data_IF_210071971968
#
_entry.id   IF_210071971968
#
_cell.length_a   1.000
_cell.length_b   1.000
_cell.length_c   1.000
_cell.angle_alpha   90.00
_cell.angle_beta   90.00
_cell.angle_gamma   90.00
#
_symmetry.space_group_name_H-M   'P 1'
#
loop_
_entity.id
_entity.type
_entity.pdbx_description
1 polymer ?
#
# COMPACT_ATOMS: atom_id res chain seq x y z
N UNK A 1 12.51 6.33 -20.94
CA UNK A 1 12.32 5.09 -19.63
C UNK A 1 11.63 6.38 -18.39
N UNK A 2 10.50 5.76 -18.38
CA UNK A 2 9.99 6.80 -17.10
C UNK A 2 10.15 6.46 -15.76
N UNK A 3 10.11 7.46 -15.25
CA UNK A 3 10.73 7.22 -13.69
C UNK A 3 9.46 7.14 -13.01
N UNK A 4 9.15 6.60 -12.21
CA UNK A 4 7.87 6.10 -11.08
C UNK A 4 8.46 6.17 -9.80
N UNK A 5 7.79 7.04 -9.02
CA UNK A 5 7.99 6.96 -7.53
C UNK A 5 6.47 6.47 -6.35
N UNK A 6 6.58 5.74 -5.81
CA UNK A 6 6.55 4.62 -4.95
C UNK A 6 6.51 5.45 -3.70
N UNK A 7 4.87 5.53 -2.72
CA UNK A 7 5.16 6.26 -1.49
C UNK A 7 4.59 4.80 -1.05
N UNK A 8 5.31 4.23 -0.03
CA UNK A 8 4.56 2.86 0.82
C UNK A 8 4.14 3.09 1.83
N UNK A 9 2.54 3.40 1.76
CA UNK A 9 1.76 4.02 3.26
C UNK A 9 1.36 2.52 3.89
N UNK A 10 2.20 2.08 5.71
CA UNK A 10 2.20 1.03 6.12
C UNK A 10 1.68 1.36 7.45
N UNK A 11 1.58 0.23 8.33
CA UNK A 11 1.17 0.65 9.96
C UNK A 11 2.16 0.07 10.34
N UNK A 12 2.94 0.86 11.75
CA UNK A 12 4.17 0.34 12.45
C UNK A 12 4.03 -1.42 12.78
N UNK A 13 2.75 -1.69 13.36
CA UNK A 13 2.21 -3.22 13.92
C UNK A 13 2.74 -4.10 12.70
N UNK A 14 2.61 -3.75 11.47
CA UNK A 14 2.53 -4.16 10.38
C UNK A 14 3.93 -4.88 9.39
N UNK A 15 4.93 -4.38 10.78
CA UNK A 15 6.39 -4.15 9.74
C UNK A 15 6.53 -5.86 9.24
N UNK A 16 6.13 -6.99 9.70
CA UNK A 16 7.20 -8.10 9.15
C UNK A 16 6.32 -8.46 7.82
N UNK A 17 4.90 -8.39 7.56
CA UNK A 17 3.82 -8.76 6.79
C UNK A 17 4.45 -7.33 5.80
N UNK A 18 4.69 -6.15 5.83
CA UNK A 18 4.79 -5.73 4.58
C UNK A 18 6.42 -5.75 4.44
N UNK A 19 7.48 -5.84 5.17
CA UNK A 19 8.47 -6.97 4.48
C UNK A 19 8.48 -8.08 3.93
N UNK A 20 7.52 -9.11 4.23
CA UNK A 20 7.30 -10.13 3.51
C UNK A 20 6.44 -10.01 2.14
N UNK A 21 5.91 -8.72 1.98
CA UNK A 21 5.32 -8.03 0.48
C UNK A 21 6.26 -7.63 -0.30
N UNK A 22 6.97 -6.56 0.31
CA UNK A 22 8.13 -6.12 -0.44
C UNK A 22 9.24 -6.95 -1.04
N UNK A 23 9.51 -8.09 -0.05
CA UNK A 23 10.91 -8.95 -0.46
C UNK A 23 9.82 -9.65 -1.88
N UNK A 24 9.36 -9.72 -1.92
CA UNK A 24 8.72 -10.14 -3.35
C UNK A 24 8.56 -8.96 -4.44
N UNK A 25 8.49 -7.85 -3.90
CA UNK A 25 7.36 -7.10 -4.91
C UNK A 25 9.12 -6.17 -5.40
N UNK A 26 9.59 -5.82 -4.47
CA UNK A 26 11.09 -5.18 -4.64
C UNK A 26 11.61 -5.92 -5.87
N UNK A 27 12.29 -7.14 -6.28
CA UNK A 27 13.09 -7.78 -7.28
C UNK A 27 11.86 -7.37 -8.59
N UNK A 28 11.00 -6.98 -8.52
CA UNK A 28 10.00 -7.08 -9.53
C UNK A 28 9.84 -5.68 -10.45
N UNK A 29 10.11 -4.93 -9.30
CA UNK A 29 10.31 -3.72 -9.75
C UNK A 29 11.62 -3.12 -10.22
N UNK A 30 12.64 -3.68 -9.84
CA UNK A 30 14.03 -3.47 -10.58
C UNK A 30 14.09 -4.11 -11.87
N UNK A 31 13.67 -5.01 -12.14
CA UNK A 31 13.86 -6.13 -13.70
C UNK A 31 12.85 -5.20 -14.52
N UNK A 32 11.69 -4.38 -14.21
CA UNK A 32 10.52 -4.22 -15.52
C UNK A 32 11.28 -3.00 -16.40
N UNK A 33 11.39 -3.61 -17.54
CA UNK A 33 11.36 -2.87 -18.80
C UNK A 33 10.46 -1.55 -18.81
N UNK A 34 11.77 -0.08 -19.32
CA UNK A 34 10.67 1.01 -19.84
C UNK A 34 10.31 1.64 -18.18
N UNK A 35 10.55 1.33 -17.44
CA UNK A 35 10.32 2.08 -16.32
C UNK A 35 11.14 1.74 -14.96
N UNK A 36 11.64 2.83 -14.57
CA UNK A 36 12.68 3.36 -13.23
C UNK A 36 11.90 3.25 -12.21
N UNK A 37 11.60 2.29 -11.00
CA UNK A 37 10.67 2.77 -10.26
C UNK A 37 11.84 3.12 -8.99
N UNK A 38 11.57 3.78 -8.09
CA UNK A 38 11.87 4.20 -6.50
C UNK A 38 10.90 4.16 -5.81
N UNK A 39 11.17 3.60 -4.63
CA UNK A 39 10.19 3.63 -3.65
C UNK A 39 10.45 4.43 -2.28
N UNK A 40 9.88 4.80 -1.32
CA UNK A 40 9.91 5.29 0.07
C UNK A 40 9.32 4.14 0.89
N UNK A 41 9.76 3.74 1.94
CA UNK A 41 8.90 2.80 2.85
C UNK A 41 9.16 3.25 4.29
N UNK A 42 10.33 4.36 4.36
CA UNK A 42 10.03 4.76 5.81
C UNK A 42 8.91 5.75 6.38
N UNK A 43 7.71 5.55 6.12
CA UNK A 43 6.65 6.48 5.72
C UNK A 43 5.44 5.87 7.75
N UNK A 44 6.11 4.81 8.16
CA UNK A 44 5.27 4.69 9.32
C UNK A 44 6.02 5.59 10.47
N UNK A 45 4.50 5.76 10.94
CA UNK A 45 4.93 6.55 12.35
C UNK A 45 4.36 6.16 13.78
N UNK A 46 5.21 6.13 14.09
CA UNK A 46 4.61 5.61 16.23
C UNK A 46 3.78 6.21 16.60
N UNK A 47 2.97 5.56 17.63
CA UNK A 47 1.84 6.52 18.48
C UNK A 47 3.05 7.31 19.01
N UNK A 48 2.31 8.75 18.96
CA UNK A 48 2.96 10.09 19.92
C UNK A 48 4.07 10.47 19.25
N UNK A 49 4.05 10.30 18.07
CA UNK A 49 5.51 10.86 17.18
C UNK A 49 5.46 12.06 16.44
N UNK A 50 5.85 13.03 16.39
CA UNK A 50 5.84 14.26 15.68
C UNK A 50 5.76 13.82 14.18
N UNK A 51 5.07 14.73 12.93
CA UNK A 51 5.37 14.67 12.04
C UNK A 51 6.67 14.66 11.33
N UNK A 52 7.54 14.13 10.83
CA UNK A 52 8.94 14.30 10.03
C UNK A 52 8.28 14.89 8.57
N UNK A 53 8.76 16.44 8.73
CA UNK A 53 8.79 17.13 7.25
C UNK A 53 8.64 16.03 6.23
N UNK A 54 9.84 15.38 6.23
CA UNK A 54 10.48 14.21 5.20
C UNK A 54 9.53 13.66 4.49
N UNK A 55 8.51 12.78 5.67
CA UNK A 55 7.24 12.45 4.88
C UNK A 55 6.29 12.84 4.17
N UNK A 56 6.00 14.12 4.31
CA UNK A 56 5.03 15.11 3.42
C UNK A 56 5.78 15.21 2.54
N UNK A 57 7.20 15.32 2.56
CA UNK A 57 7.76 15.45 1.08
C UNK A 57 8.01 14.72 -0.15
N UNK A 58 7.91 13.26 0.57
CA UNK A 58 8.31 12.25 -0.44
C UNK A 58 6.58 11.99 -0.78
N UNK A 59 5.88 12.35 0.08
CA UNK A 59 4.13 12.06 0.16
C UNK A 59 4.13 12.72 -0.96
N UNK A 60 4.26 14.23 -1.31
CA UNK A 60 3.89 15.37 -2.10
C UNK A 60 4.51 14.86 -3.63
N UNK A 61 5.70 14.25 -3.88
CA UNK A 61 6.64 14.06 -4.55
C UNK A 61 6.13 12.73 -5.32
N UNK A 62 5.62 11.90 -4.80
CA UNK A 62 5.22 10.41 -5.21
C UNK A 62 4.00 10.58 -6.17
N UNK A 63 4.52 9.66 -7.64
CA UNK A 63 3.22 9.21 -8.34
C UNK A 63 2.11 8.30 -8.24
N UNK A 64 2.33 7.55 -7.42
CA UNK A 64 1.67 6.41 -6.20
C UNK A 64 1.76 6.32 -5.03
N UNK A 65 0.66 6.16 -4.56
CA UNK A 65 0.61 5.93 -2.81
C UNK A 65 0.01 4.71 -2.81
N UNK A 66 0.61 3.85 -2.32
CA UNK A 66 0.74 2.06 -2.56
C UNK A 66 0.15 2.29 -0.67
N UNK A 67 -0.87 1.74 -0.61
CA UNK A 67 -1.61 1.89 1.15
C UNK A 67 -1.73 0.29 1.65
N UNK A 68 -0.94 -0.15 2.35
CA UNK A 68 -1.57 -1.10 3.16
C UNK A 68 -1.96 -1.23 3.80
N UNK A 69 -3.38 -2.27 3.65
CA UNK A 69 -4.45 -1.99 4.13
C UNK A 69 -4.68 -3.37 5.76
N UNK A 70 -4.81 -2.89 6.37
CA UNK A 70 -5.07 -4.10 7.80
C UNK A 70 -5.47 -3.08 8.85
N UNK A 71 -6.23 -3.71 10.00
CA UNK A 71 -6.52 -3.22 11.51
C UNK A 71 -5.91 -2.03 11.40
N UNK A 72 -4.54 -2.21 11.89
CA UNK A 72 -4.01 -0.93 12.13
C UNK A 72 -3.43 0.11 11.44
N UNK A 73 -3.50 0.19 10.34
CA UNK A 73 -3.38 1.03 9.01
C UNK A 73 -4.68 1.66 9.09
N UNK A 74 -5.85 1.21 8.88
CA UNK A 74 -7.03 1.80 9.32
C UNK A 74 -7.33 2.38 10.53
N UNK A 75 -6.77 2.50 12.19
CA UNK A 75 -6.82 2.76 13.20
C UNK A 75 -6.07 3.91 13.66
N UNK A 76 -4.93 4.03 12.20
CA UNK A 76 -3.69 4.68 12.37
C UNK A 76 -4.34 6.83 12.42
N UNK A 77 -4.44 7.15 13.34
CA UNK A 77 -4.47 8.86 13.43
C UNK A 77 -4.01 9.31 11.92
N UNK A 78 -2.30 9.28 11.90
CA UNK A 78 -1.83 9.50 10.34
C UNK A 78 -2.37 9.63 9.68
N UNK A 79 -2.29 7.97 9.23
CA UNK A 79 -3.14 7.68 7.81
C UNK A 79 -4.68 8.61 8.19
N UNK A 80 -5.73 8.28 8.85
CA UNK A 80 -7.13 9.35 8.76
C UNK A 80 -7.04 10.35 8.52
N UNK A 81 -6.04 11.15 9.47
CA UNK A 81 -5.81 12.61 9.04
C UNK A 81 -4.92 13.26 8.28
N UNK A 82 -4.13 12.80 7.05
CA UNK A 82 -3.22 13.21 6.47
C UNK A 82 -2.51 12.22 4.80
N UNK A 83 -3.11 10.92 4.97
CA UNK A 83 -2.70 9.88 3.62
C UNK A 83 -4.34 10.42 3.15
N UNK A 84 -5.18 10.13 4.07
CA UNK A 84 -6.26 9.85 3.29
C UNK A 84 -7.07 10.72 3.19
N UNK A 85 -6.60 12.13 3.42
CA UNK A 85 -7.42 13.56 2.97
C UNK A 85 -6.65 13.94 1.66
N UNK A 86 -5.61 13.78 1.68
CA UNK A 86 -4.24 14.32 1.00
C UNK A 86 -4.58 13.40 -0.34
N UNK A 87 -5.00 11.77 -0.35
CA UNK A 87 -5.43 11.32 -1.88
C UNK A 87 -7.02 12.16 -2.30
N UNK A 88 -7.90 12.75 -1.40
CA UNK A 88 -9.08 12.89 -1.87
C UNK A 88 -8.26 14.53 -2.70
N UNK A 89 -7.59 15.38 -2.03
CA UNK A 89 -7.40 16.53 -1.82
C UNK A 89 -6.24 16.55 -3.71
N UNK A 90 -5.40 15.69 -3.74
CA UNK A 90 -4.27 15.42 -4.80
C UNK A 90 -5.11 14.58 -5.77
N UNK A 91 -5.87 14.91 -6.65
CA UNK A 91 -6.52 14.39 -7.85
C UNK A 91 -5.60 13.66 -8.61
N UNK A 92 -4.18 14.19 -9.04
CA UNK A 92 -3.49 13.99 -9.74
C UNK A 92 -2.61 12.28 -9.22
N UNK A 93 -2.63 12.17 -8.18
CA UNK A 93 -2.07 10.95 -7.34
C UNK A 93 -3.30 9.82 -7.50
N UNK A 94 -2.34 8.90 -7.90
CA UNK A 94 -2.96 7.49 -7.81
C UNK A 94 -3.02 6.88 -6.40
N UNK A 95 -3.84 6.49 -5.65
CA UNK A 95 -3.61 5.43 -5.07
C UNK A 95 -4.27 3.51 -5.03
N UNK A 96 -3.07 3.15 -4.54
CA UNK A 96 -2.98 1.77 -4.77
C UNK A 96 -3.43 0.90 -3.80
N UNK A 97 -4.55 0.43 -3.59
CA UNK A 97 -4.81 0.26 -2.08
C UNK A 97 -4.82 -1.79 -1.98
N UNK A 98 -4.07 -1.91 -1.45
CA UNK A 98 -3.92 -3.57 -0.73
C UNK A 98 -4.48 -3.58 -0.17
N UNK A 99 -4.98 -5.33 0.28
CA UNK A 99 -5.41 -6.14 1.60
C UNK A 99 -4.32 -6.72 1.81
N UNK A 100 -3.40 -6.16 2.79
CA UNK A 100 -2.27 -6.69 3.29
C UNK A 100 -2.38 -7.31 4.46
N UNK A 101 -3.22 -7.51 5.27
CA UNK A 101 -3.98 -8.40 6.49
C UNK A 101 -5.84 -8.31 6.59
N UNK A 102 -6.09 -9.13 6.38
CA UNK A 102 -7.54 -9.13 6.12
C UNK A 102 -8.39 -7.83 7.54
N UNK A 103 -9.23 -7.12 6.56
CA UNK A 103 -10.33 -6.41 7.12
C UNK A 103 -11.61 -7.13 6.52
N UNK A 104 -12.24 -7.37 7.89
CA UNK A 104 -14.23 -7.24 6.83
C UNK A 104 -14.42 -6.07 5.77
N UNK A 105 -15.01 -6.67 4.49
CA UNK A 105 -15.65 -6.04 3.27
C UNK A 105 -16.82 -5.89 3.52
N UNK A 106 -17.60 -5.99 4.90
CA UNK A 106 -19.16 -6.20 5.13
C UNK A 106 -20.08 -4.87 5.39
N UNK A 107 -19.24 -3.55 5.35
CA UNK A 107 -19.75 -2.62 5.87
C UNK A 107 -19.30 -2.14 6.98
N UNK A 108 -19.23 -2.88 8.30
CA UNK A 108 -18.72 -2.93 9.39
C UNK A 108 -17.44 -2.21 9.74
N UNK A 109 -16.57 -2.18 8.87
CA UNK A 109 -15.42 -1.18 9.43
C UNK A 109 -15.42 0.20 8.56
N UNK A 110 -14.96 0.94 9.34
CA UNK A 110 -14.42 2.16 8.89
C UNK A 110 -12.99 2.16 7.71
N UNK A 111 -13.72 2.23 6.49
CA UNK A 111 -12.25 2.53 5.75
C UNK A 111 -11.78 3.92 5.20
N UNK A 112 -12.42 4.57 5.81
CA UNK A 112 -11.68 6.34 5.55
C UNK A 112 -12.35 6.35 4.03
N UNK A 113 -13.14 6.19 3.30
CA UNK A 113 -13.41 6.06 2.28
C UNK A 113 -12.46 5.63 1.50
N UNK A 114 -11.65 4.84 1.93
CA UNK A 114 -10.52 4.22 0.80
C UNK A 114 -11.23 2.84 0.01
N UNK A 115 -11.98 2.49 0.13
CA UNK A 115 -13.06 1.33 0.31
C UNK A 115 -14.02 1.66 -0.96
N UNK A 116 -14.33 3.45 -1.85
CA UNK A 116 -14.61 3.41 -2.74
C UNK A 116 -13.67 3.50 -3.77
N UNK A 117 -12.11 2.81 -3.71
CA UNK A 117 -11.90 2.70 -4.30
C UNK A 117 -11.51 1.05 -4.49
N UNK A 118 -11.03 0.51 -5.99
CA UNK A 118 -11.01 -0.71 -5.80
C UNK A 118 -9.94 -1.29 -4.64
N UNK A 119 -10.14 -2.09 -3.92
CA UNK A 119 -8.94 -2.66 -3.02
C UNK A 119 -8.57 -3.72 -3.55
N UNK A 120 -7.17 -4.29 -4.13
CA UNK A 120 -6.80 -5.29 -4.44
C UNK A 120 -6.58 -6.69 -3.82
N UNK A 121 -7.73 -7.45 -3.62
CA UNK A 121 -7.39 -8.68 -2.89
C UNK A 121 -6.87 -9.77 -3.04
N UNK A 122 -6.01 -9.34 -4.09
CA UNK A 122 -5.77 -11.05 -5.49
C UNK A 122 -6.45 -11.18 -6.86
N UNK A 123 -5.90 -11.58 -7.59
CA UNK A 123 -6.93 -12.40 -9.07
C UNK A 123 -8.19 -13.39 -8.82
N UNK A 124 -8.08 -14.09 -7.49
CA UNK A 124 -8.92 -15.17 -7.53
C UNK A 124 -10.56 -14.43 -6.48
N UNK A 125 -11.12 -15.97 -7.65
CA UNK A 125 -13.07 -15.53 -7.25
C UNK A 125 -13.00 -14.49 -5.42
N UNK A 126 -12.30 -15.94 -4.57
CA UNK A 126 -12.14 -15.27 -3.32
C UNK A 126 -11.30 -14.53 -3.43
N UNK A 127 -11.62 -13.12 -2.35
CA UNK A 127 -10.85 -11.94 -2.12
C UNK A 127 -10.00 -12.55 -0.42
N UNK A 128 -8.97 -12.36 -0.69
CA UNK A 128 -8.59 -12.73 0.24
C UNK A 128 -7.21 -11.56 0.59
N UNK A 129 -6.54 -11.22 1.80
CA UNK A 129 -5.40 -10.63 2.21
C UNK A 129 -3.59 -11.14 1.54
N UNK A 130 -3.13 -10.61 1.26
CA UNK A 130 -1.42 -10.90 1.58
C UNK A 130 -1.08 -12.32 2.00
N UNK A 131 -1.53 -11.74 3.49
CA UNK A 131 -1.68 -12.44 4.96
C UNK A 131 -2.02 -14.13 5.51
N UNK A 132 -3.20 -14.15 4.06
CA UNK A 132 -3.86 -15.43 4.66
C UNK A 132 -3.29 -16.44 3.61
N UNK A 133 -2.65 -15.58 2.58
CA UNK A 133 -1.54 -17.06 1.13
C UNK A 133 -0.72 -17.69 1.99
N UNK A 134 -1.39 -18.98 1.96
CA UNK A 134 -0.43 -20.13 2.94
C UNK A 134 0.96 -20.46 2.07
N UNK A 135 0.99 -20.45 0.81
CA UNK A 135 1.96 -21.03 0.09
C UNK A 135 3.01 -19.92 -0.40
N UNK A 136 4.24 -20.02 -0.57
CA UNK A 136 4.98 -19.53 -1.81
C UNK A 136 4.41 -18.93 -3.05
N UNK A 137 4.11 -20.24 -3.35
CA UNK A 137 3.26 -20.03 -4.96
C UNK A 137 2.01 -19.13 -5.34
N UNK A 138 1.42 -19.26 -4.14
CA UNK A 138 0.12 -18.08 -3.90
C UNK A 138 0.45 -16.48 -3.34
N UNK A 139 1.24 -16.39 -2.93
CA UNK A 139 1.99 -15.25 -2.61
C UNK A 139 2.86 -14.45 -3.75
N UNK A 140 3.90 -15.32 -4.21
CA UNK A 140 4.09 -14.50 -5.59
C UNK A 140 3.40 -14.61 -6.83
N UNK A 141 2.01 -15.48 -6.41
CA UNK A 141 1.05 -15.13 -7.39
C UNK A 141 -0.05 -13.74 -7.20
N UNK A 142 0.14 -13.70 -6.20
CA UNK A 142 -0.93 -12.27 -5.34
C UNK A 142 0.10 -10.80 -5.88
N UNK A 143 1.42 -10.76 -5.47
CA UNK A 143 2.36 -10.18 -5.90
C UNK A 143 2.20 -9.73 -7.45
N UNK A 144 2.70 -10.54 -8.20
CA UNK A 144 2.79 -10.72 -9.68
C UNK A 144 1.12 -10.02 -10.13
N UNK A 145 0.17 -10.38 -9.64
CA UNK A 145 -0.81 -9.62 -10.05
C UNK A 145 -1.16 -8.18 -9.85
N UNK A 146 -0.96 -7.88 -8.41
CA UNK A 146 -0.75 -6.62 -8.25
C UNK A 146 0.40 -5.78 -8.92
N UNK A 147 1.42 -6.18 -9.17
CA UNK A 147 2.38 -5.20 -10.10
C UNK A 147 1.98 -5.38 -11.45
N UNK A 148 1.45 -6.14 -11.91
CA UNK A 148 0.41 -6.38 -13.35
C UNK A 148 -0.36 -4.94 -13.44
N UNK A 149 -1.31 -4.31 -12.43
CA UNK A 149 -1.31 -3.29 -12.37
C UNK A 149 -1.02 -1.61 -12.19
N UNK A 150 0.09 -1.99 -12.16
CA UNK A 150 1.01 -0.32 -11.64
C UNK A 150 1.61 -0.10 -12.98
N UNK A 151 2.00 -1.63 -13.91
CA UNK A 151 2.62 -0.82 -15.18
C UNK A 151 1.88 -0.75 -17.03
#
# INVERSE_FOLDING_TARGET
MSDIRLFLSWAHDDAEAKDSFLKLLKPRLQITRNHIFTWWEDSFILPGEEWKPEILTQLANADYIVQLISPSFLASDFIRDYEIPGVGEAPLKKTLPIMLVDVPLDGTMEFHQIDRRQIYCGNSNEPHSYVSRETDYQRNQFVDGFFSRII
#
